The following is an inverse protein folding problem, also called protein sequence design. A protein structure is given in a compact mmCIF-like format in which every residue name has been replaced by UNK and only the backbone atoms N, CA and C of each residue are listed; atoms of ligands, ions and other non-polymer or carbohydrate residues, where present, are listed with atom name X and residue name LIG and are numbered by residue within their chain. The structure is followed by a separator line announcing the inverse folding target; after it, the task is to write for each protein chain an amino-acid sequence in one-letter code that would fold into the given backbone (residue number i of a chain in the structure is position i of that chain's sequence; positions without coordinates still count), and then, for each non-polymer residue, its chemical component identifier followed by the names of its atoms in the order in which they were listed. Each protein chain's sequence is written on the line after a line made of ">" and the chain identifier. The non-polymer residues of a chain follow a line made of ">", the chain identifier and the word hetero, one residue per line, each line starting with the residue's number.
data_IF_009653350676
#
_entry.id   IF_009653350676
#
_cell.length_a   1.000
_cell.length_b   1.000
_cell.length_c   1.000
_cell.angle_alpha   90.00
_cell.angle_beta   90.00
_cell.angle_gamma   90.00
#
_symmetry.space_group_name_H-M   'P 1'
#
loop_
_entity.id
_entity.type
_entity.pdbx_description
1 polymer ?
#
# COMPACT_ATOMS: atom_id res chain seq x y z
N UNK A 1 10.96 7.02 -21.28
CA UNK A 1 10.83 5.77 -20.23
C UNK A 1 9.34 6.12 -19.90
N UNK A 2 8.55 5.38 -20.38
CA UNK A 2 7.28 4.74 -19.96
C UNK A 2 7.14 3.83 -18.51
N UNK A 3 7.70 4.81 -17.70
CA UNK A 3 8.01 4.13 -16.26
C UNK A 3 6.27 4.30 -15.71
N UNK A 4 6.03 2.79 -16.14
CA UNK A 4 4.34 2.39 -15.06
C UNK A 4 4.91 3.00 -13.74
N UNK A 5 3.54 3.62 -12.69
CA UNK A 5 4.28 3.95 -11.76
C UNK A 5 4.25 2.76 -10.92
N UNK A 6 5.41 2.30 -10.67
CA UNK A 6 6.05 1.08 -10.39
C UNK A 6 5.40 0.87 -8.33
N UNK A 7 4.88 1.97 -8.44
CA UNK A 7 4.09 2.16 -7.00
C UNK A 7 2.93 1.46 -6.85
N UNK A 8 2.36 1.65 -7.81
CA UNK A 8 0.40 1.49 -8.17
C UNK A 8 0.49 0.20 -8.62
N UNK A 9 1.35 -0.96 -9.19
CA UNK A 9 1.97 -2.02 -8.96
C UNK A 9 2.16 -2.75 -8.11
N UNK A 10 2.61 -2.15 -7.14
CA UNK A 10 3.18 -2.57 -5.82
C UNK A 10 1.98 -2.59 -5.02
N UNK A 11 1.49 -1.62 -5.07
CA UNK A 11 -0.04 -1.40 -4.44
C UNK A 11 -0.62 -2.06 -4.68
N UNK A 12 -1.01 -3.06 -5.58
CA UNK A 12 -1.85 -3.86 -5.99
C UNK A 12 -1.25 -5.42 -5.56
N UNK A 13 -0.35 -5.26 -5.57
CA UNK A 13 0.69 -6.76 -4.94
C UNK A 13 0.50 -6.61 -3.56
N UNK A 14 0.28 -5.65 -2.93
CA UNK A 14 0.33 -5.30 -0.90
C UNK A 14 1.68 -5.02 -0.55
N UNK A 15 2.80 -4.89 -1.63
CA UNK A 15 4.08 -4.69 -1.16
C UNK A 15 4.65 -3.81 -0.50
N UNK A 16 3.41 -2.57 -0.65
CA UNK A 16 4.21 -1.21 0.09
C UNK A 16 2.47 -0.39 0.56
N UNK A 17 2.74 0.42 1.60
CA UNK A 17 1.68 1.20 2.64
C UNK A 17 1.14 2.18 1.38
N UNK A 18 -0.07 2.82 1.00
CA UNK A 18 -0.66 4.26 0.77
C UNK A 18 -0.32 4.92 2.27
N UNK A 19 -0.15 6.10 2.15
CA UNK A 19 0.31 7.11 3.32
C UNK A 19 -0.76 8.27 3.26
N UNK A 20 -1.84 8.27 3.86
CA UNK A 20 -2.65 8.97 4.08
C UNK A 20 -2.43 10.49 3.88
N UNK A 21 -1.45 11.15 4.08
CA UNK A 21 -1.47 12.21 3.82
C UNK A 21 -0.23 12.50 2.14
N UNK A 22 -0.15 11.61 1.62
CA UNK A 22 0.27 11.91 0.24
C UNK A 22 -0.98 12.68 -1.06
N UNK A 23 -0.82 13.75 -1.02
CA UNK A 23 -2.14 14.23 -1.76
C UNK A 23 -2.25 13.52 -3.00
N UNK A 24 -1.77 12.33 -3.31
CA UNK A 24 -1.86 11.08 -4.67
C UNK A 24 -2.71 10.16 -4.79
N UNK A 25 -3.87 10.92 -5.64
CA UNK A 25 -4.63 10.00 -5.77
C UNK A 25 -5.64 8.95 -5.18
N UNK A 26 -6.88 9.65 -5.55
CA UNK A 26 -7.95 8.18 -4.91
C UNK A 26 -7.64 7.31 -5.18
N UNK A 27 -7.41 6.43 -6.43
CA UNK A 27 -7.41 5.53 -6.84
C UNK A 27 -6.33 4.53 -6.13
N UNK A 28 -5.18 5.33 -5.53
CA UNK A 28 -4.42 4.64 -4.17
C UNK A 28 -4.87 3.48 -3.34
N UNK A 29 -6.16 4.39 -2.73
CA UNK A 29 -6.50 4.12 -1.78
C UNK A 29 -7.31 2.81 -2.38
N UNK A 30 -8.28 2.52 -3.31
CA UNK A 30 -8.72 1.55 -3.52
C UNK A 30 -7.97 0.47 -4.07
N UNK A 31 -6.62 0.42 -4.46
CA UNK A 31 -5.49 -0.41 -4.32
C UNK A 31 -5.03 -0.80 -3.35
N UNK A 32 -4.84 -0.32 -2.56
CA UNK A 32 -4.64 -0.70 -1.12
C UNK A 32 -5.97 -1.89 -0.32
N UNK A 33 -6.82 -1.04 -0.29
CA UNK A 33 -8.85 -1.79 -0.27
C UNK A 33 -8.24 -3.57 -0.95
N UNK A 34 -8.19 -3.26 -2.04
CA UNK A 34 -7.94 -4.47 -2.81
C UNK A 34 -7.37 -5.68 -2.49
N UNK A 35 -5.67 -5.19 -2.05
CA UNK A 35 -4.77 -6.16 -1.70
C UNK A 35 -5.00 -6.15 -0.31
N UNK A 36 -5.58 -5.41 0.81
CA UNK A 36 -5.97 -5.75 2.13
C UNK A 36 -6.94 -7.19 1.51
N UNK A 37 -8.27 -6.70 1.29
CA UNK A 37 -9.22 -7.91 1.05
C UNK A 37 -8.60 -8.88 0.73
N UNK A 38 -7.56 -9.04 -0.38
CA UNK A 38 -6.93 -10.37 -1.00
C UNK A 38 -6.12 -11.11 -0.33
N UNK A 39 -5.69 -10.29 1.23
CA UNK A 39 -4.53 -10.40 1.66
C UNK A 39 -3.34 -10.82 1.64
N UNK A 40 -2.60 -9.93 0.42
CA UNK A 40 -1.73 -10.48 -0.70
C UNK A 40 -0.59 -9.69 0.22
N UNK A 41 0.52 -9.94 0.51
CA UNK A 41 1.90 -9.03 0.63
C UNK A 41 1.66 -8.76 2.35
N UNK A 42 2.00 -7.44 2.34
CA UNK A 42 2.32 -6.87 4.10
C UNK A 42 0.83 -7.37 4.56
N UNK A 43 -0.16 -7.65 3.94
CA UNK A 43 -1.28 -7.71 4.32
C UNK A 43 -1.87 -9.10 4.50
N UNK A 44 -1.00 -10.15 4.26
CA UNK A 44 -1.02 -11.95 5.05
C UNK A 44 -0.75 -12.20 6.19
N UNK A 45 -0.26 -10.38 7.06
CA UNK A 45 -0.19 -10.82 8.45
C UNK A 45 -1.46 -10.66 9.14
N UNK A 46 -1.74 -10.89 10.36
CA UNK A 46 -3.22 -10.42 11.01
C UNK A 46 -3.25 -9.29 11.74
N UNK A 47 -2.37 -8.32 11.84
CA UNK A 47 -2.40 -7.14 12.26
C UNK A 47 -1.21 -6.22 11.52
N UNK A 48 -1.22 -6.28 10.49
CA UNK A 48 -0.46 -5.22 9.55
C UNK A 48 -0.12 -3.79 9.80
N UNK A 49 0.72 -3.96 10.54
CA UNK A 49 1.29 -2.77 11.15
C UNK A 49 1.85 -1.73 10.34
N UNK A 50 1.23 -0.14 9.91
CA UNK A 50 2.14 0.93 9.14
C UNK A 50 3.50 1.06 9.30
N UNK A 51 4.34 1.39 8.27
CA UNK A 51 5.46 1.71 8.67
C UNK A 51 5.84 3.07 9.29
N UNK A 52 5.37 4.03 9.20
CA UNK A 52 5.04 4.64 10.33
C UNK A 52 4.55 4.95 11.74
N UNK A 53 3.92 3.41 11.96
CA UNK A 53 4.20 3.39 13.20
C UNK A 53 5.40 2.49 13.98
N UNK A 54 5.80 1.45 12.76
CA UNK A 54 7.25 1.24 13.05
C UNK A 54 8.20 2.25 13.42
N UNK A 55 8.38 3.86 12.75
CA UNK A 55 9.64 4.24 12.91
C UNK A 55 9.36 5.51 14.08
N UNK A 56 8.61 5.07 14.91
CA UNK A 56 8.38 6.03 15.97
C UNK A 56 9.20 5.74 17.28
N UNK A 57 9.95 4.37 17.37
CA UNK A 57 10.27 3.82 17.97
C UNK A 57 12.15 4.61 17.68
#
# INVERSE_FOLDING_TARGET
>A
YYGFPVNTEMLKAGLVWYYERSQRLPTWKDFQTKAQEQKVGLWSDPDPIPPWQFRRK
#
